data_IF_424388901768
#
_entry.id   IF_424388901768
#
_cell.length_a   1.000
_cell.length_b   1.000
_cell.length_c   1.000
_cell.angle_alpha   90.00
_cell.angle_beta   90.00
_cell.angle_gamma   90.00
#
_symmetry.space_group_name_H-M   'P 1'
#
loop_
_entity.id
_entity.type
_entity.pdbx_description
1 polymer ?
#
# COMPACT_ATOMS: atom_id res chain seq x y z
N UNK A 1 1.55 1.71 22.84
CA UNK A 1 0.36 1.44 22.31
C UNK A 1 0.11 1.27 20.99
N UNK A 2 -0.27 -0.17 21.08
CA UNK A 2 -0.12 -1.17 19.57
C UNK A 2 -2.01 -0.87 19.26
N UNK A 3 -2.22 -0.07 18.04
CA UNK A 3 -3.78 -0.25 17.19
C UNK A 3 -4.12 -1.83 17.30
N UNK A 4 -4.81 -2.85 17.70
CA UNK A 4 -5.67 -3.60 17.03
C UNK A 4 -6.09 -3.99 16.19
N UNK A 5 -6.09 -4.53 15.49
CA UNK A 5 -6.65 -4.69 14.45
C UNK A 5 -7.74 -5.15 14.50
N UNK A 6 -8.82 -4.34 13.98
CA UNK A 6 -10.46 -4.30 14.37
C UNK A 6 -11.54 -6.09 13.14
N UNK A 7 -10.53 -6.49 12.29
CA UNK A 7 -10.91 -7.21 11.42
C UNK A 7 -10.24 -8.67 11.84
N UNK A 8 -10.05 -9.14 12.91
CA UNK A 8 -9.76 -10.72 13.25
C UNK A 8 -10.51 -11.84 12.41
N UNK A 9 -10.83 -12.23 11.80
CA UNK A 9 -11.98 -12.95 11.80
C UNK A 9 -11.44 -14.61 12.18
N UNK A 10 -10.35 -14.42 12.85
CA UNK A 10 -10.03 -15.52 13.93
C UNK A 10 -10.65 -15.71 15.36
N UNK A 11 -11.53 -14.35 15.55
CA UNK A 11 -11.72 -14.10 16.96
C UNK A 11 -13.80 -14.81 16.80
N UNK A 12 -14.09 -15.10 15.89
CA UNK A 12 -14.90 -16.29 15.50
C UNK A 12 -14.82 -17.51 15.64
N UNK A 13 -13.72 -18.29 15.77
CA UNK A 13 -13.65 -19.69 15.70
C UNK A 13 -13.87 -20.37 17.18
N UNK A 14 -13.80 -19.56 17.94
CA UNK A 14 -13.89 -19.95 19.60
C UNK A 14 -15.24 -20.09 20.30
N UNK A 15 -15.90 -20.88 20.27
CA UNK A 15 -17.48 -21.14 20.67
C UNK A 15 -18.83 -21.10 19.95
N UNK A 16 -18.42 -21.75 18.61
CA UNK A 16 -20.09 -22.15 17.98
C UNK A 16 -19.66 -23.54 17.51
N UNK A 17 -19.30 -24.63 18.48
CA UNK A 17 -19.61 -25.90 18.12
C UNK A 17 -20.83 -26.15 18.61
N UNK A 18 -21.80 -25.72 17.65
CA UNK A 18 -23.01 -26.44 17.76
C UNK A 18 -23.45 -27.09 16.47
N UNK A 19 -24.19 -28.60 16.32
CA UNK A 19 -24.00 -29.25 15.02
C UNK A 19 -25.48 -28.70 14.39
N UNK A 20 -24.68 -28.13 13.41
CA UNK A 20 -25.13 -28.00 11.81
C UNK A 20 -24.40 -27.42 11.16
N UNK A 21 -23.26 -27.16 10.51
CA UNK A 21 -22.42 -26.31 9.66
C UNK A 21 -23.32 -26.82 7.83
N UNK A 22 -24.61 -26.08 8.23
CA UNK A 22 -25.33 -26.19 6.85
C UNK A 22 -24.08 -25.32 5.93
N UNK A 23 -23.23 -25.82 5.12
CA UNK A 23 -22.93 -25.06 3.97
C UNK A 23 -23.68 -24.36 3.39
N UNK A 24 -23.00 -22.98 3.35
CA UNK A 24 -23.81 -22.47 2.45
C UNK A 24 -23.69 -22.86 1.04
N UNK A 25 -24.78 -23.69 0.35
CA UNK A 25 -24.93 -24.00 -0.68
C UNK A 25 -24.45 -23.58 -1.96
N UNK A 26 -23.20 -23.75 -2.75
CA UNK A 26 -22.93 -23.42 -4.07
C UNK A 26 -24.53 -23.54 -5.01
N UNK A 27 -25.14 -22.57 -5.45
CA UNK A 27 -25.62 -23.11 -6.40
C UNK A 27 -25.59 -23.88 -7.63
N UNK A 28 -26.53 -24.63 -7.69
CA UNK A 28 -26.17 -25.86 -9.02
C UNK A 28 -27.28 -25.28 -10.35
N UNK A 29 -26.48 -25.61 -11.31
CA UNK A 29 -27.54 -25.18 -12.14
C UNK A 29 -28.90 -25.34 -12.30
N UNK A 30 -29.35 -26.26 -11.78
CA UNK A 30 -31.01 -26.69 -11.36
C UNK A 30 -31.93 -26.34 -10.54
N UNK A 31 -30.83 -25.29 -9.53
CA UNK A 31 -31.01 -24.12 -8.39
C UNK A 31 -31.58 -22.66 -9.20
N UNK A 32 -30.70 -22.20 -10.25
CA UNK A 32 -30.85 -21.49 -11.22
C UNK A 32 -32.12 -21.35 -11.99
N UNK A 33 -32.56 -22.77 -12.54
CA UNK A 33 -33.95 -22.78 -13.09
C UNK A 33 -34.88 -22.67 -12.48
N UNK A 34 -34.74 -23.54 -11.10
CA UNK A 34 -35.98 -23.15 -10.30
C UNK A 34 -36.19 -21.65 -9.92
N UNK A 35 -34.94 -20.88 -9.81
CA UNK A 35 -34.93 -19.66 -9.77
C UNK A 35 -36.35 -18.63 -10.40
N UNK A 36 -35.05 -18.91 -11.61
CA UNK A 36 -36.11 -18.72 -12.78
C UNK A 36 -37.57 -18.72 -13.28
N UNK A 37 -38.14 -20.44 -12.72
CA UNK A 37 -39.30 -20.60 -12.74
C UNK A 37 -40.41 -19.83 -11.78
N UNK A 38 -39.69 -19.61 -10.91
CA UNK A 38 -40.45 -18.85 -9.31
C UNK A 38 -41.14 -17.36 -10.21
N UNK A 39 -42.26 -16.80 -9.36
CA UNK A 39 -43.02 -15.60 -10.33
C UNK A 39 -43.11 -15.04 -9.06
N UNK A 40 -42.34 -13.62 -9.58
CA UNK A 40 -42.61 -12.84 -8.77
C UNK A 40 -43.73 -12.26 -8.23
N UNK A 41 -43.36 -11.67 -7.14
CA UNK A 41 -44.82 -10.66 -6.33
C UNK A 41 -44.85 -9.43 -6.93
N UNK A 42 -45.82 -8.99 -7.48
CA UNK A 42 -46.24 -7.42 -8.20
C UNK A 42 -45.78 -6.33 -7.02
N UNK A 43 -45.92 -6.38 -5.56
CA UNK A 43 -45.00 -5.39 -5.28
C UNK A 43 -44.20 -5.85 -4.03
N UNK A 44 -42.77 -4.93 -3.98
CA UNK A 44 -41.95 -5.86 -2.54
C UNK A 44 -42.07 -4.66 -2.18
N UNK A 45 -41.32 -4.57 -0.63
CA UNK A 45 -40.91 -3.95 0.43
C UNK A 45 -39.69 -3.73 0.04
N UNK A 46 -39.00 -2.62 -0.07
CA UNK A 46 -37.68 -2.24 -0.86
C UNK A 46 -36.75 -1.98 0.34
N UNK A 47 -35.73 -2.24 0.64
CA UNK A 47 -34.53 -1.86 1.01
C UNK A 47 -33.06 -1.69 0.12
N UNK A 48 -32.92 -0.16 0.40
CA UNK A 48 -31.81 0.14 0.26
C UNK A 48 -30.93 0.12 0.99
N UNK A 49 -29.36 -0.77 0.24
CA UNK A 49 -28.13 -1.03 0.48
C UNK A 49 -27.53 0.68 0.52
N UNK A 50 -26.32 1.07 1.59
CA UNK A 50 -25.57 2.07 1.08
C UNK A 50 -24.37 2.02 0.38
N UNK A 51 -23.41 0.64 0.96
CA UNK A 51 -22.44 0.58 0.05
C UNK A 51 -21.76 -0.55 -0.71
N UNK A 52 -23.24 -1.67 -0.93
CA UNK A 52 -22.85 -2.61 -1.73
C UNK A 52 -24.39 -2.68 -2.68
N UNK A 53 -24.35 -3.23 -3.98
CA UNK A 53 -25.08 -3.62 -4.94
C UNK A 53 -25.04 -5.43 -4.79
N UNK A 54 -26.12 -5.85 -4.42
CA UNK A 54 -26.57 -7.18 -4.69
C UNK A 54 -27.09 -7.83 -6.05
N UNK A 55 -26.07 -9.25 -6.12
CA UNK A 55 -26.15 -9.60 -7.59
C UNK A 55 -27.34 -11.04 -7.43
N UNK A 56 -27.94 -11.30 -8.50
CA UNK A 56 -28.93 -12.47 -8.84
C UNK A 56 -27.73 -13.97 -7.86
N UNK A 57 -28.08 -14.58 -7.14
CA UNK A 57 -27.59 -15.91 -6.70
C UNK A 57 -26.61 -15.44 -5.64
N UNK A 58 -26.23 -14.78 -5.22
CA UNK A 58 -25.31 -14.13 -4.12
C UNK A 58 -25.67 -14.17 -2.65
N UNK A 59 -25.12 -14.53 -1.71
CA UNK A 59 -25.50 -14.38 -0.40
C UNK A 59 -24.51 -13.34 0.40
N UNK A 60 -25.06 -12.71 0.96
CA UNK A 60 -23.58 -11.65 1.23
C UNK A 60 -25.03 -11.08 2.69
N UNK A 61 -24.40 -10.76 3.74
CA UNK A 61 -24.76 -10.90 5.38
C UNK A 61 -24.92 -8.94 5.10
N UNK A 62 -26.24 -8.78 5.90
CA UNK A 62 -26.46 -7.26 5.51
C UNK A 62 -26.50 -6.72 7.17
N UNK A 63 -25.93 -5.87 7.76
CA UNK A 63 -26.73 -5.27 8.98
C UNK A 63 -27.32 -4.35 9.11
N UNK A 64 -28.50 -4.17 9.18
CA UNK A 64 -29.65 -3.07 9.52
C UNK A 64 -29.67 -2.36 10.69
N UNK A 65 -28.78 -1.68 10.96
CA UNK A 65 -29.21 -0.48 11.86
C UNK A 65 -30.41 1.16 11.66
N UNK A 66 -30.78 0.94 10.91
CA UNK A 66 -32.12 1.98 10.85
C UNK A 66 -33.58 1.11 11.30
N UNK A 67 -34.16 1.85 12.26
CA UNK A 67 -35.69 1.66 12.33
C UNK A 67 -36.45 1.67 11.24
N UNK A 68 -36.67 1.91 10.24
CA UNK A 68 -37.28 1.47 9.07
C UNK A 68 -36.74 0.39 8.67
N UNK A 69 -35.26 -0.16 8.24
CA UNK A 69 -34.76 -1.30 8.01
C UNK A 69 -35.48 -2.24 8.28
N UNK A 70 -34.88 -2.29 10.15
CA UNK A 70 -35.14 -3.49 11.31
C UNK A 70 -37.09 -3.55 10.60
N UNK A 71 -38.07 -2.81 10.73
CA UNK A 71 -39.55 -2.97 10.70
C UNK A 71 -39.66 -3.42 9.63
N UNK A 72 -39.20 -3.05 8.23
CA UNK A 72 -39.04 -4.26 7.18
C UNK A 72 -38.40 -5.52 6.98
N UNK A 73 -37.39 -5.43 7.79
CA UNK A 73 -36.94 -7.24 7.93
C UNK A 73 -38.11 -7.53 8.98
N UNK A 74 -38.61 -7.39 9.86
CA UNK A 74 -39.66 -7.69 10.49
C UNK A 74 -40.70 -8.42 9.84
N UNK A 75 -41.50 -7.13 8.96
CA UNK A 75 -42.25 -7.45 8.66
C UNK A 75 -42.27 -8.32 7.51
N UNK A 76 -41.20 -8.63 6.62
CA UNK A 76 -40.97 -9.23 5.42
C UNK A 76 -40.46 -10.94 6.40
N UNK A 77 -40.36 -11.41 6.99
CA UNK A 77 -39.32 -12.57 7.84
C UNK A 77 -40.99 -13.22 8.40
N UNK A 78 -41.84 -12.48 8.46
CA UNK A 78 -43.35 -13.27 8.77
C UNK A 78 -44.14 -13.54 7.92
N UNK A 79 -43.81 -13.09 6.71
CA UNK A 79 -44.73 -13.59 5.30
C UNK A 79 -43.32 -14.26 4.61
N UNK A 80 -43.44 -13.92 3.15
CA UNK A 80 -43.27 -14.47 2.15
C UNK A 80 -41.31 -14.50 2.04
N UNK A 81 -40.75 -14.02 3.12
CA UNK A 81 -39.25 -13.75 3.27
C UNK A 81 -38.83 -12.86 1.91
N UNK A 82 -39.33 -12.39 0.98
CA UNK A 82 -38.89 -11.85 0.19
C UNK A 82 -38.73 -10.35 0.23
N UNK A 83 -37.56 -10.06 -0.56
CA UNK A 83 -37.87 -8.04 0.20
C UNK A 83 -36.76 -7.81 -1.70
N UNK A 84 -37.04 -6.66 -1.70
CA UNK A 84 -36.50 -5.99 -3.06
C UNK A 84 -35.36 -5.32 -2.36
N UNK A 85 -34.54 -5.61 -3.18
CA UNK A 85 -32.93 -4.81 -2.45
C UNK A 85 -32.29 -3.88 -3.31
N UNK A 86 -32.19 -2.79 -2.99
CA UNK A 86 -31.30 -1.77 -4.18
C UNK A 86 -30.34 -0.68 -3.43
N UNK A 87 -29.83 -0.25 -4.59
CA UNK A 87 -28.45 0.31 -3.87
C UNK A 87 -28.57 1.87 -4.00
N UNK A 88 -28.29 2.21 -3.13
CA UNK A 88 -28.67 3.62 -3.02
C UNK A 88 -27.48 4.60 -3.88
N UNK A 89 -27.66 5.71 -4.57
CA UNK A 89 -27.14 6.80 -5.36
C UNK A 89 -26.21 7.67 -4.30
N UNK A 90 -26.40 8.16 -3.30
CA UNK A 90 -25.74 8.73 -2.76
C UNK A 90 -25.84 8.02 -1.03
N UNK A 91 -24.65 7.55 -0.72
CA UNK A 91 -24.64 6.66 0.46
C UNK A 91 -24.14 7.57 2.36
N UNK A 92 -24.65 8.51 1.84
CA UNK A 92 -24.55 9.70 3.02
C UNK A 92 -25.77 9.83 3.10
N UNK A 93 -27.04 9.90 2.70
CA UNK A 93 -28.30 10.07 3.45
C UNK A 93 -28.80 8.71 3.49
N UNK A 94 -29.51 9.40 5.04
CA UNK A 94 -29.86 8.97 6.19
C UNK A 94 -31.27 7.98 6.15
N UNK A 95 -31.65 8.44 4.67
CA UNK A 95 -33.36 7.95 4.71
C UNK A 95 -33.84 8.26 3.96
N UNK A 96 -33.00 7.08 3.06
CA UNK A 96 -33.17 7.42 1.36
C UNK A 96 -34.58 7.48 0.57
N UNK A 97 -35.16 8.38 -0.10
CA UNK A 97 -36.17 8.63 -1.19
C UNK A 97 -36.21 8.10 -2.12
N UNK A 98 -37.15 7.96 -3.12
CA UNK A 98 -37.09 7.51 -4.22
C UNK A 98 -35.87 8.05 -5.19
N UNK A 99 -35.44 9.29 -5.63
CA UNK A 99 -34.94 9.82 -5.78
C UNK A 99 -33.58 9.57 -5.31
N UNK A 100 -33.43 9.06 -4.20
CA UNK A 100 -31.95 8.90 -3.62
C UNK A 100 -31.84 6.97 -3.75
N UNK A 101 -32.50 6.19 -4.80
CA UNK A 101 -32.05 4.97 -4.51
C UNK A 101 -31.82 4.29 -5.98
N UNK A 102 -31.68 3.63 -6.46
CA UNK A 102 -31.34 3.02 -8.11
C UNK A 102 -32.54 2.10 -8.07
N UNK A 103 -33.11 2.43 -9.49
CA UNK A 103 -34.63 2.32 -10.15
C UNK A 103 -34.11 0.84 -10.39
N UNK A 104 -32.88 -0.11 -11.06
CA UNK A 104 -32.71 -1.44 -10.86
C UNK A 104 -31.76 -1.95 -9.45
N UNK A 105 -33.14 -3.26 -9.19
CA UNK A 105 -32.50 -3.94 -7.79
C UNK A 105 -32.42 -5.62 -8.09
N UNK A 106 -31.95 -5.98 -6.64
CA UNK A 106 -32.44 -7.70 -7.08
C UNK A 106 -33.21 -7.86 -5.76
N UNK A 107 -34.12 -9.11 -6.38
CA UNK A 107 -35.30 -9.62 -5.27
C UNK A 107 -34.65 -10.39 -4.56
N UNK A 108 -34.39 -10.40 -3.07
CA UNK A 108 -33.71 -11.26 -2.43
C UNK A 108 -34.28 -12.09 -1.54
N UNK A 109 -34.32 -13.19 -1.17
CA UNK A 109 -34.70 -13.93 -0.34
C UNK A 109 -34.20 -13.64 1.69
N UNK A 110 -34.93 -13.66 1.94
CA UNK A 110 -34.18 -13.67 3.87
C UNK A 110 -33.84 -15.27 3.85
N UNK A 111 -32.87 -15.96 4.55
CA UNK A 111 -32.30 -17.07 4.63
C UNK A 111 -32.56 -16.90 6.12
N UNK A 112 -31.69 -15.94 6.87
CA UNK A 112 -31.50 -16.02 8.59
C UNK A 112 -31.78 -14.52 9.05
N UNK A 113 -32.21 -14.28 10.04
CA UNK A 113 -32.42 -13.14 11.17
C UNK A 113 -31.67 -13.19 12.00
N UNK A 114 -30.55 -12.89 12.11
CA UNK A 114 -29.94 -12.58 13.76
C UNK A 114 -29.96 -11.12 14.08
N UNK A 115 -30.44 -11.69 16.23
CA UNK A 115 -30.21 -10.06 16.73
C UNK A 115 -28.97 -10.41 17.29
N UNK A 116 -28.35 -9.57 17.36
CA UNK A 116 -27.27 -8.45 17.58
C UNK A 116 -27.25 -8.55 19.27
N UNK A 117 -26.43 -8.57 20.43
CA UNK A 117 -26.47 -8.09 21.64
C UNK A 117 -26.22 -6.52 21.47
N UNK A 118 -25.89 -5.94 20.77
CA UNK A 118 -26.07 -4.21 20.46
C UNK A 118 -27.35 -4.04 19.89
N UNK A 119 -28.85 -4.95 20.03
CA UNK A 119 -30.00 -4.78 19.67
C UNK A 119 -30.17 -4.75 18.13
N UNK A 120 -29.02 -4.39 17.04
CA UNK A 120 -29.44 -4.00 16.04
C UNK A 120 -29.48 -5.89 15.00
N UNK A 121 -30.05 -5.59 14.09
CA UNK A 121 -30.34 -6.86 13.12
C UNK A 121 -29.45 -7.20 12.08
N UNK A 122 -28.79 -8.32 11.89
CA UNK A 122 -28.20 -9.00 10.66
C UNK A 122 -28.90 -10.12 9.98
N UNK A 123 -28.93 -9.54 8.87
CA UNK A 123 -30.09 -10.78 7.76
C UNK A 123 -29.03 -11.33 7.12
N UNK A 124 -29.40 -12.57 6.64
CA UNK A 124 -28.69 -13.79 5.90
C UNK A 124 -29.42 -13.34 4.18
N UNK A 125 -29.06 -13.00 3.28
CA UNK A 125 -29.93 -12.67 2.11
C UNK A 125 -28.95 -13.13 0.89
N UNK A 126 -30.25 -13.76 0.00
CA UNK A 126 -30.01 -14.10 -1.12
C UNK A 126 -30.25 -13.65 -2.34
N UNK A 127 -30.11 -13.42 -3.41
CA UNK A 127 -30.26 -12.79 -4.58
C UNK A 127 -31.01 -13.56 -5.12
N UNK A 128 -31.96 -13.46 -6.04
CA UNK A 128 -33.04 -14.12 -6.52
C UNK A 128 -32.65 -13.97 -7.85
N UNK A 129 -33.40 -12.98 -8.81
CA UNK A 129 -33.54 -12.21 -10.00
C UNK A 129 -33.48 -10.41 -9.85
N UNK A 130 -33.37 -9.90 -11.09
CA UNK A 130 -33.27 -8.43 -10.90
C UNK A 130 -34.61 -8.06 -11.30
N UNK A 131 -34.69 -6.62 -11.03
CA UNK A 131 -36.26 -5.88 -11.38
C UNK A 131 -36.05 -4.62 -11.49
N UNK A 132 -36.76 -4.14 -12.02
CA UNK A 132 -37.20 -2.57 -11.99
C UNK A 132 -38.47 -2.03 -11.27
N UNK A 133 -38.35 -0.62 -10.53
CA UNK A 133 -38.97 -0.28 -10.01
C UNK A 133 -40.27 0.57 -11.01
N UNK A 134 -41.37 -0.33 -10.48
CA UNK A 134 -42.44 0.73 -11.58
C UNK A 134 -42.58 2.18 -11.05
N UNK A 135 -42.91 2.07 -9.90
CA UNK A 135 -43.90 2.61 -8.98
C UNK A 135 -43.58 2.48 -7.41
N UNK A 136 -43.64 3.86 -7.29
CA UNK A 136 -44.34 3.36 -5.15
C UNK A 136 -45.65 3.34 -4.76
N UNK A 137 -45.67 2.58 -4.20
CA UNK A 137 -47.17 2.44 -2.99
C UNK A 137 -47.02 2.89 -2.27
N UNK A 138 -46.37 2.64 -1.25
CA UNK A 138 -45.97 3.63 -0.30
C UNK A 138 -44.81 3.73 0.84
N UNK A 139 -44.12 5.06 1.46
CA UNK A 139 -43.21 5.09 2.12
C UNK A 139 -43.26 5.00 3.52
N UNK A 140 -44.31 4.53 4.36
CA UNK A 140 -44.52 4.55 5.25
C UNK A 140 -45.35 2.87 5.80
N UNK A 141 -44.46 2.30 6.57
CA UNK A 141 -43.60 2.63 7.44
C UNK A 141 -42.19 2.06 6.81
N UNK A 142 -41.79 1.57 5.45
CA UNK A 142 -40.78 1.64 4.88
C UNK A 142 -41.51 1.30 3.65
N UNK A 143 -40.05 1.50 2.70
CA UNK A 143 -40.22 1.90 1.04
C UNK A 143 -41.43 0.45 0.52
N UNK A 144 -42.67 1.24 -0.55
CA UNK A 144 -42.90 -0.41 -0.80
C UNK A 144 -43.02 -0.32 -2.33
N UNK A 145 -42.76 -0.58 -3.34
CA UNK A 145 -42.75 -0.43 -4.70
C UNK A 145 -44.12 -1.34 -5.36
N UNK A 146 -44.50 -1.26 -6.40
CA UNK A 146 -44.44 -2.10 -7.45
C UNK A 146 -43.22 -2.06 -8.77
N UNK A 147 -43.23 -3.93 -8.74
CA UNK A 147 -41.57 -4.45 -9.51
C UNK A 147 -42.03 -4.65 -10.67
N UNK A 148 -41.18 -4.52 -12.00
CA UNK A 148 -41.42 -5.10 -13.10
C UNK A 148 -39.69 -6.23 -13.16
N UNK A 149 -39.78 -7.89 -13.21
CA UNK A 149 -39.12 -8.66 -13.41
C UNK A 149 -38.04 -8.27 -15.11
N UNK A 150 -36.83 -8.14 -14.70
CA UNK A 150 -35.79 -8.04 -15.59
C UNK A 150 -35.59 -9.48 -15.99
N UNK A 151 -36.15 -9.65 -17.33
CA UNK A 151 -35.34 -10.99 -17.69
C UNK A 151 -33.83 -10.94 -18.23
N UNK A 152 -33.04 -11.97 -18.18
CA UNK A 152 -31.70 -11.78 -18.58
C UNK A 152 -31.56 -12.65 -20.09
N UNK A 153 -31.53 -11.80 -20.93
CA UNK A 153 -30.75 -12.25 -22.06
C UNK A 153 -29.96 -12.96 -22.15
N UNK A 154 -30.29 -14.39 -22.89
CA UNK A 154 -28.79 -15.52 -22.28
C UNK A 154 -28.17 -15.64 -23.84
N UNK A 155 -27.36 -15.91 -23.86
CA UNK A 155 -25.97 -16.06 -25.31
C UNK A 155 -26.53 -17.20 -26.33
N UNK A 156 -26.40 -17.22 -27.03
CA UNK A 156 -26.61 -18.29 -27.64
C UNK A 156 -25.71 -19.41 -27.63
N UNK A 157 -26.31 -20.88 -27.53
CA UNK A 157 -25.83 -21.91 -26.90
C UNK A 157 -24.48 -22.01 -28.22
N UNK A 158 -23.45 -22.33 -27.47
CA UNK A 158 -21.79 -22.52 -27.89
C UNK A 158 -21.33 -21.42 -28.38
N UNK A 159 -21.73 -20.18 -28.16
CA UNK A 159 -21.04 -19.01 -28.64
C UNK A 159 -19.51 -18.86 -28.22
N UNK A 160 -18.56 -19.58 -29.19
CA UNK A 160 -17.13 -19.29 -28.41
C UNK A 160 -16.66 -17.85 -28.38
N UNK A 161 -17.18 -16.66 -28.53
CA UNK A 161 -16.42 -15.64 -27.82
C UNK A 161 -16.55 -15.43 -26.25
N UNK A 162 -18.41 -16.06 -25.91
CA UNK A 162 -18.57 -15.85 -24.77
C UNK A 162 -18.13 -16.90 -24.28
N UNK A 163 -18.08 -18.01 -24.12
CA UNK A 163 -17.11 -19.21 -23.48
C UNK A 163 -15.63 -18.61 -22.95
N UNK A 164 -15.39 -18.26 -24.26
CA UNK A 164 -13.76 -17.38 -24.23
C UNK A 164 -13.45 -16.10 -23.16
N UNK A 165 -14.76 -15.17 -23.00
CA UNK A 165 -14.85 -14.89 -21.77
C UNK A 165 -15.22 -14.70 -20.22
N UNK A 166 -15.65 -15.90 -20.05
CA UNK A 166 -16.16 -16.69 -19.36
C UNK A 166 -14.63 -17.42 -18.45
N UNK A 167 -14.06 -18.20 -19.92
CA UNK A 167 -12.57 -18.74 -18.86
C UNK A 167 -11.64 -17.41 -18.91
N UNK A 168 -11.39 -16.68 -19.51
CA UNK A 168 -10.30 -15.25 -19.17
C UNK A 168 -11.09 -14.70 -18.01
N UNK A 169 -12.26 -14.61 -17.41
CA UNK A 169 -12.42 -14.05 -15.84
C UNK A 169 -12.22 -15.16 -15.10
N UNK A 170 -12.36 -16.40 -15.36
CA UNK A 170 -12.01 -17.56 -14.18
C UNK A 170 -10.53 -17.29 -13.59
N UNK A 171 -9.56 -17.33 -15.32
CA UNK A 171 -8.19 -17.40 -15.26
C UNK A 171 -8.10 -15.79 -13.93
N UNK A 172 -8.45 -14.81 -14.75
CA UNK A 172 -8.28 -13.78 -13.73
C UNK A 172 -8.46 -13.36 -12.67
N UNK A 173 -10.07 -14.32 -12.25
CA UNK A 173 -10.10 -14.24 -10.97
C UNK A 173 -9.09 -15.16 -9.63
N UNK A 174 -8.72 -16.35 -10.51
CA UNK A 174 -7.41 -16.93 -9.77
C UNK A 174 -6.32 -16.19 -9.42
N UNK A 175 -5.82 -15.54 -10.74
CA UNK A 175 -4.53 -14.84 -10.58
C UNK A 175 -5.05 -13.23 -9.61
N UNK A 176 -6.13 -13.12 -9.45
CA UNK A 176 -6.27 -11.78 -8.14
C UNK A 176 -6.21 -12.76 -7.08
N UNK A 177 -6.79 -13.69 -6.86
CA UNK A 177 -6.98 -14.87 -5.86
C UNK A 177 -5.52 -14.44 -5.11
N UNK A 178 -4.90 -15.21 -6.06
CA UNK A 178 -3.20 -15.35 -5.56
C UNK A 178 -2.47 -14.21 -5.15
N UNK A 179 -2.37 -12.94 -5.67
CA UNK A 179 -1.93 -12.03 -6.08
C UNK A 179 -2.26 -11.23 -4.24
N UNK A 180 -3.21 -11.71 -4.22
CA UNK A 180 -4.08 -10.51 -2.92
C UNK A 180 -4.12 -12.00 -1.63
N UNK A 181 -3.35 -11.24 -0.78
CA UNK A 181 -3.29 -12.21 0.62
C UNK A 181 -4.06 -12.14 1.11
N UNK A 182 -5.23 -10.97 1.50
CA UNK A 182 -6.24 -10.88 1.79
C UNK A 182 -7.67 -12.10 1.76
N UNK A 183 -7.33 -12.64 0.75
CA UNK A 183 -8.15 -13.68 0.12
C UNK A 183 -7.56 -15.26 0.92
N UNK A 184 -8.46 -15.57 1.32
CA UNK A 184 -7.72 -17.18 1.10
C UNK A 184 -7.77 -17.95 -0.04
N UNK A 185 -7.17 -18.96 0.24
CA UNK A 185 -6.46 -19.76 -1.22
C UNK A 185 -7.75 -21.10 -1.20
N UNK A 186 -8.67 -21.15 -0.43
CA UNK A 186 -9.70 -22.09 -0.36
C UNK A 186 -10.57 -20.91 -1.48
N UNK A 187 -10.80 -19.82 -1.47
CA UNK A 187 -11.91 -18.90 -2.16
C UNK A 187 -11.03 -19.85 -4.15
N UNK A 188 -10.21 -20.10 -4.66
CA UNK A 188 -9.44 -19.91 -5.17
C UNK A 188 -10.46 -22.04 -6.02
N UNK A 189 -10.88 -22.65 -4.96
CA UNK A 189 -11.01 -23.49 -5.29
C UNK A 189 -13.01 -23.63 -5.30
N UNK A 190 -13.59 -22.57 -5.02
CA UNK A 190 -15.12 -22.30 -5.26
C UNK A 190 -15.39 -21.48 -6.33
N UNK A 191 -14.21 -20.78 -6.96
CA UNK A 191 -14.13 -20.25 -8.40
C UNK A 191 -14.36 -21.15 -9.05
N UNK A 192 -13.31 -22.59 -9.35
CA UNK A 192 -13.10 -23.77 -10.05
C UNK A 192 -14.40 -24.31 -9.85
N UNK A 193 -15.10 -24.51 -8.90
CA UNK A 193 -16.46 -25.22 -8.79
C UNK A 193 -17.88 -24.71 -9.79
N UNK A 194 -17.91 -23.34 -9.65
CA UNK A 194 -19.07 -23.04 -10.26
C UNK A 194 -19.02 -23.10 -11.52
N UNK A 195 -20.41 -23.81 -11.89
CA UNK A 195 -20.46 -24.30 -13.18
C UNK A 195 -21.07 -23.40 -13.48
N UNK A 196 -21.95 -22.74 -13.34
CA UNK A 196 -22.79 -21.61 -13.70
C UNK A 196 -21.82 -20.45 -14.33
N UNK A 197 -21.85 -19.89 -15.43
CA UNK A 197 -21.48 -19.01 -16.21
C UNK A 197 -21.92 -17.88 -15.76
N UNK A 198 -23.68 -17.95 -15.34
CA UNK A 198 -24.19 -16.22 -14.99
C UNK A 198 -24.35 -15.91 -13.47
N UNK A 199 -24.15 -17.32 -12.59
CA UNK A 199 -23.57 -17.15 -11.61
C UNK A 199 -22.17 -16.30 -11.23
N UNK A 200 -21.19 -17.60 -11.79
CA UNK A 200 -19.55 -16.61 -11.84
C UNK A 200 -19.84 -15.18 -12.49
N UNK A 201 -20.10 -14.74 -13.03
CA UNK A 201 -19.76 -13.21 -13.41
C UNK A 201 -20.87 -12.67 -12.41
N UNK A 202 -21.40 -12.97 -12.07
CA UNK A 202 -22.33 -12.33 -10.54
C UNK A 202 -21.62 -11.97 -9.12
N UNK A 203 -21.03 -13.49 -8.88
CA UNK A 203 -20.25 -13.59 -8.03
C UNK A 203 -19.17 -12.96 -7.78
N UNK A 204 -18.55 -13.17 -8.88
CA UNK A 204 -17.15 -12.28 -9.18
C UNK A 204 -17.40 -10.58 -8.82
N UNK A 205 -18.38 -10.08 -9.82
CA UNK A 205 -19.15 -8.64 -9.45
C UNK A 205 -19.47 -8.36 -7.94
N UNK A 206 -20.24 -9.21 -7.34
CA UNK A 206 -20.26 -8.89 -6.24
C UNK A 206 -18.91 -8.87 -5.40
N UNK A 207 -17.97 -9.71 -5.49
CA UNK A 207 -16.74 -9.34 -4.82
C UNK A 207 -15.75 -8.74 -5.21
N UNK A 208 -15.83 -7.72 -6.29
CA UNK A 208 -14.77 -6.97 -6.80
C UNK A 208 -14.86 -5.47 -5.92
N UNK A 209 -13.41 -5.65 -5.74
CA UNK A 209 -13.63 -4.14 -4.79
C UNK A 209 -13.66 -2.31 -6.03
N UNK A 210 -15.06 -2.37 -6.54
CA UNK A 210 -15.23 -1.44 -7.35
C UNK A 210 -16.05 -0.81 -6.53
N UNK A 211 -16.21 0.80 -7.20
CA UNK A 211 -17.32 1.30 -6.94
C UNK A 211 -18.88 1.32 -6.67
N UNK A 212 -19.92 1.38 -5.96
CA UNK A 212 -21.07 1.15 -6.04
C UNK A 212 -21.32 1.47 -7.74
N UNK A 213 -21.27 2.54 -7.98
CA UNK A 213 -22.03 3.03 -8.90
C UNK A 213 -21.68 2.04 -10.40
N UNK A 214 -20.08 1.41 -10.58
CA UNK A 214 -19.40 0.69 -11.52
C UNK A 214 -20.63 -0.79 -10.95
N UNK A 215 -20.48 -1.04 -9.96
CA UNK A 215 -21.50 -2.59 -9.84
C UNK A 215 -22.59 -2.42 -10.13
N UNK A 216 -23.13 -1.08 -10.26
CA UNK A 216 -24.86 -0.75 -10.73
C UNK A 216 -24.92 -0.91 -12.26
N UNK A 217 -23.93 -0.46 -12.57
CA UNK A 217 -23.64 -0.27 -14.32
C UNK A 217 -23.38 -2.02 -14.96
N UNK A 218 -22.76 -2.83 -14.06
CA UNK A 218 -22.46 -4.20 -14.37
C UNK A 218 -24.08 -4.46 -14.45
N UNK A 219 -24.60 -4.29 -12.97
CA UNK A 219 -26.34 -5.32 -12.77
C UNK A 219 -27.59 -4.56 -14.33
N UNK A 220 -27.05 -3.03 -14.34
CA UNK A 220 -27.60 -2.86 -15.45
C UNK A 220 -27.78 -2.99 -16.85
N UNK A 221 -27.12 -4.08 -16.97
CA UNK A 221 -26.80 -4.39 -18.69
C UNK A 221 -28.00 -6.05 -18.59
N UNK A 222 -28.68 -5.61 -19.68
CA UNK A 222 -29.55 -6.80 -19.74
C UNK A 222 -29.12 -8.33 -20.38
N UNK A 223 -28.43 -8.20 -21.52
CA UNK A 223 -27.09 -8.81 -22.46
C UNK A 223 -26.41 -9.78 -21.56
N UNK A 224 -26.31 -10.71 -21.24
CA UNK A 224 -24.98 -11.24 -20.32
C UNK A 224 -23.87 -11.83 -20.77
N UNK A 225 -23.65 -11.47 -22.15
CA UNK A 225 -22.74 -11.43 -22.49
C UNK A 225 -22.25 -10.10 -22.54
N UNK A 226 -22.82 -9.01 -22.80
CA UNK A 226 -21.73 -7.75 -22.31
C UNK A 226 -21.85 -7.65 -21.12
N UNK A 227 -22.35 -8.21 -20.09
CA UNK A 227 -22.33 -8.47 -18.84
C UNK A 227 -20.87 -8.71 -18.31
N UNK A 228 -20.81 -9.65 -18.96
CA UNK A 228 -19.52 -10.57 -18.69
C UNK A 228 -18.45 -9.92 -19.18
N UNK A 229 -18.75 -9.03 -20.67
CA UNK A 229 -17.53 -8.28 -21.04
C UNK A 229 -17.10 -7.05 -19.98
N UNK A 230 -18.07 -6.48 -19.44
CA UNK A 230 -17.96 -5.63 -18.79
C UNK A 230 -16.98 -5.67 -17.37
N UNK A 231 -17.80 -6.56 -16.86
CA UNK A 231 -17.18 -7.27 -15.40
C UNK A 231 -15.68 -7.80 -15.60
N UNK A 232 -14.88 -8.15 -16.54
CA UNK A 232 -13.75 -8.45 -17.58
C UNK A 232 -13.23 -7.51 -17.72
N UNK A 233 -13.59 -6.00 -18.47
CA UNK A 233 -12.82 -4.42 -18.26
C UNK A 233 -12.64 -3.90 -16.39
N UNK A 234 -13.36 -4.36 -15.93
CA UNK A 234 -13.37 -3.71 -14.20
C UNK A 234 -12.02 -4.45 -13.72
N UNK A 235 -12.71 -6.17 -13.89
CA UNK A 235 -11.57 -7.14 -13.26
C UNK A 235 -9.67 -6.65 -13.82
N UNK A 236 -9.91 -6.47 -15.02
CA UNK A 236 -8.44 -5.93 -15.30
C UNK A 236 -7.88 -4.84 -14.89
N UNK A 237 -8.65 -3.58 -14.71
CA UNK A 237 -8.19 -2.82 -13.82
C UNK A 237 -7.90 -2.34 -12.65
N UNK A 238 -8.44 -3.19 -11.51
CA UNK A 238 -8.34 -3.88 -10.66
C UNK A 238 -7.34 -4.78 -10.06
N UNK A 239 -7.29 -5.56 -11.45
CA UNK A 239 -5.83 -6.32 -11.08
C UNK A 239 -4.65 -5.22 -11.38
N UNK A 240 -4.68 -4.72 -12.60
CA UNK A 240 -3.85 -3.91 -12.68
C UNK A 240 -3.27 -2.62 -11.67
N UNK A 241 -4.16 -2.46 -10.67
CA UNK A 241 -3.98 -1.48 -9.53
C UNK A 241 -3.78 -2.67 -8.48
N UNK A 242 -3.64 -3.61 -8.05
CA UNK A 242 -3.28 -4.50 -7.52
C UNK A 242 -1.69 -4.78 -7.95
N UNK A 243 -1.21 -5.39 -8.98
CA UNK A 243 0.32 -5.32 -9.58
C UNK A 243 0.66 -4.52 -9.13
N UNK A 244 0.16 -3.19 -9.46
CA UNK A 244 1.26 -1.65 -8.89
C UNK A 244 1.18 -1.74 -7.69
N UNK A 245 0.27 -2.06 -6.94
CA UNK A 245 0.42 -1.84 -5.21
C UNK A 245 1.65 -2.72 -4.50
N UNK A 246 2.05 -3.78 -5.29
CA UNK A 246 2.36 -5.06 -4.84
C UNK A 246 3.77 -4.54 -5.54
N UNK A 247 4.24 -3.91 -6.21
CA UNK A 247 5.77 -3.23 -6.96
C UNK A 247 5.84 -2.91 -6.11
N UNK A 248 4.75 -1.50 -5.73
CA UNK A 248 5.68 -0.33 -4.79
C UNK A 248 5.91 -1.01 -3.58
N UNK A 249 4.98 -2.03 -2.60
CA UNK A 249 5.69 -2.52 -1.28
C UNK A 249 6.52 -3.37 -1.71
N UNK A 250 7.04 -4.06 -2.72
CA UNK A 250 8.30 -5.15 -3.28
C UNK A 250 9.59 -3.82 -3.02
N UNK A 251 9.48 -2.92 -3.89
CA UNK A 251 10.62 -1.74 -3.69
C UNK A 251 10.31 -1.47 -2.41
N UNK A 252 9.64 -0.90 -1.57
CA UNK A 252 9.73 -0.03 -0.24
C UNK A 252 10.38 -0.89 0.85
N UNK A 253 10.38 -2.36 0.31
CA UNK A 253 10.64 -3.56 1.41
C UNK A 253 12.14 -3.79 0.52
N UNK A 254 12.31 -3.84 -0.54
CA UNK A 254 13.80 -4.32 -0.98
C UNK A 254 14.84 -2.46 -0.50
N UNK A 255 13.87 -1.27 -0.36
CA UNK A 255 15.06 -0.44 0.10
C UNK A 255 15.46 -0.36 1.50
N UNK A 256 14.19 -0.67 2.40
CA UNK A 256 14.22 -0.85 4.03
C UNK A 256 15.23 -1.90 4.29
N UNK A 257 15.21 -2.87 3.83
CA UNK A 257 16.04 -3.97 3.51
C UNK A 257 17.92 -4.07 3.86
N UNK A 258 17.81 -2.93 2.13
CA UNK A 258 18.99 -2.23 2.31
C UNK A 258 19.69 -1.39 3.76
N UNK A 259 18.54 -0.71 3.76
CA UNK A 259 19.14 0.47 4.49
C UNK A 259 19.57 -0.20 6.41
N UNK A 260 18.53 -1.44 6.52
CA UNK A 260 18.87 -1.92 7.61
C UNK A 260 20.09 -2.77 7.27
N UNK A 261 20.51 -3.23 6.48
CA UNK A 261 21.96 -3.80 6.02
C UNK A 261 22.78 -3.04 6.25
N UNK A 262 22.60 -1.46 5.69
CA UNK A 262 24.14 -0.98 5.65
C UNK A 262 24.25 -0.04 6.90
N UNK A 263 22.95 0.11 7.36
CA UNK A 263 22.73 0.64 9.40
C UNK A 263 23.92 -0.54 9.85
N UNK A 264 23.22 -1.69 9.81
CA UNK A 264 24.28 -3.04 11.12
C UNK A 264 25.41 -3.21 10.52
N UNK A 265 25.64 -2.94 9.17
CA UNK A 265 27.45 -3.12 8.84
C UNK A 265 28.40 -1.89 9.39
N UNK A 266 27.56 -0.63 9.39
CA UNK A 266 28.27 0.41 9.79
C UNK A 266 28.81 0.21 11.05
N UNK A 267 27.02 -0.11 11.97
CA UNK A 267 27.63 -0.47 13.26
C UNK A 267 28.58 -1.26 13.59
N UNK A 268 28.84 -2.32 12.99
CA UNK A 268 29.64 -3.66 13.03
C UNK A 268 31.06 -3.19 12.63
N UNK A 269 31.54 -2.27 12.09
CA UNK A 269 32.99 -1.73 12.12
C UNK A 269 33.01 -0.70 12.95
N UNK A 270 31.78 0.25 13.20
CA UNK A 270 31.86 1.28 14.43
C UNK A 270 32.77 0.33 15.57
N UNK A 271 32.17 -0.29 15.77
CA UNK A 271 32.21 -1.62 17.09
C UNK A 271 33.98 -2.06 17.00
N UNK A 272 34.08 -2.82 15.73
CA UNK A 272 35.00 -3.49 15.45
C UNK A 272 36.38 -2.12 15.25
N UNK A 273 36.10 -1.02 15.08
CA UNK A 273 37.42 -0.08 15.10
C UNK A 273 37.43 0.55 16.27
N UNK A 274 36.60 0.10 17.30
CA UNK A 274 36.84 0.59 18.97
C UNK A 274 37.41 -0.56 19.76
N UNK A 275 36.92 -1.73 19.34
CA UNK A 275 37.64 -3.09 19.80
C UNK A 275 39.16 -3.15 19.49
N UNK A 276 39.29 -2.87 18.34
CA UNK A 276 40.59 -2.98 17.51
C UNK A 276 41.88 -1.83 18.47
N UNK A 277 41.34 -1.20 18.69
CA UNK A 277 42.11 0.06 20.07
C UNK A 277 42.71 0.87 19.05
N UNK A 278 41.76 2.17 18.71
CA UNK A 278 42.14 3.20 17.63
C UNK A 278 42.97 4.48 18.55
N UNK A 279 43.89 3.60 19.53
CA UNK A 279 44.43 4.55 20.64
C UNK A 279 46.00 5.29 20.29
N UNK A 280 46.04 4.89 18.77
CA UNK A 280 47.37 5.52 17.85
C UNK A 280 47.37 7.16 17.53
N UNK A 281 45.78 7.03 17.24
CA UNK A 281 45.88 8.56 16.08
C UNK A 281 45.85 9.28 17.65
N UNK A 282 45.23 9.51 18.54
CA UNK A 282 45.43 10.19 19.54
C UNK A 282 46.55 10.58 20.37
N UNK A 283 47.51 9.16 20.87
CA UNK A 283 48.89 9.85 21.31
C UNK A 283 49.63 11.24 19.51
N UNK A 284 49.29 10.54 18.68
CA UNK A 284 50.18 11.55 17.67
C UNK A 284 49.80 12.67 17.28
N UNK A 285 48.48 13.03 17.60
CA UNK A 285 47.56 14.46 17.92
C UNK A 285 47.87 15.10 18.78
N UNK A 286 48.31 14.66 20.28
CA UNK A 286 48.78 15.10 21.07
C UNK A 286 50.37 15.50 21.34
N UNK A 287 51.31 14.61 20.42
CA UNK A 287 52.55 15.00 19.69
C UNK A 287 52.42 16.38 19.03
N UNK A 288 52.36 16.25 18.13
CA UNK A 288 51.91 17.54 17.33
C UNK A 288 51.13 18.47 18.40
N UNK A 289 50.66 18.74 19.15
CA UNK A 289 49.90 19.42 19.86
C UNK A 289 51.02 19.89 20.58
N UNK A 290 51.65 18.76 21.34
CA UNK A 290 53.12 19.43 22.43
C UNK A 290 53.71 20.58 21.57
N UNK A 291 54.77 20.19 20.43
CA UNK A 291 55.02 20.86 19.70
C UNK A 291 54.88 21.78 19.30
N UNK A 292 53.38 21.99 18.80
CA UNK A 292 53.12 23.15 18.42
C UNK A 292 53.14 24.28 19.35
N UNK A 293 53.05 24.31 20.45
CA UNK A 293 53.35 25.25 22.26
C UNK A 293 54.56 25.97 22.01
N UNK A 294 55.82 25.02 21.83
CA UNK A 294 56.91 25.57 21.59
C UNK A 294 57.29 26.97 20.52
N UNK A 295 56.63 26.49 19.57
CA UNK A 295 56.94 27.41 18.53
C UNK A 295 55.80 29.02 18.86
N UNK A 296 57.25 29.76 17.74
CA UNK A 296 56.38 31.57 18.30
C UNK A 296 55.72 31.74 16.70
N UNK A 297 54.36 31.21 17.12
CA UNK A 297 53.65 31.51 15.40
C UNK A 297 53.31 33.15 15.59
N UNK A 298 53.03 33.55 14.42
CA UNK A 298 52.12 34.69 13.64
C UNK A 298 50.90 34.55 13.71
N UNK A 299 49.95 35.12 14.41
CA UNK A 299 48.84 35.37 14.47
C UNK A 299 47.72 34.60 13.20
N UNK A 300 47.85 34.85 11.91
CA UNK A 300 47.25 34.54 11.20
C UNK A 300 47.65 32.41 10.96
N UNK A 301 48.87 32.79 11.00
CA UNK A 301 49.50 31.01 10.79
C UNK A 301 49.35 30.12 12.18
N UNK A 302 49.28 30.44 13.22
CA UNK A 302 48.45 29.95 14.02
C UNK A 302 47.39 29.68 13.89
N UNK A 303 46.44 30.36 13.70
CA UNK A 303 44.92 30.11 13.25
C UNK A 303 44.61 29.20 11.70
N UNK A 304 45.22 29.18 10.97
CA UNK A 304 45.74 28.01 9.91
C UNK A 304 46.19 26.69 10.12
N UNK A 305 47.01 26.58 10.84
CA UNK A 305 47.58 25.93 11.69
C UNK A 305 46.52 24.23 12.48
N UNK A 306 45.96 25.36 13.48
CA UNK A 306 44.61 24.84 13.97
C UNK A 306 43.55 24.51 12.95
N UNK A 307 43.10 24.91 12.04
CA UNK A 307 42.32 24.55 10.86
C UNK A 307 42.81 22.80 10.59
N UNK A 308 44.19 23.66 9.88
CA UNK A 308 44.77 21.93 9.60
C UNK A 308 44.58 21.02 10.32
N UNK A 309 45.37 21.00 11.68
CA UNK A 309 45.44 20.15 12.75
C UNK A 309 43.39 19.68 13.07
N UNK A 310 42.75 20.43 13.08
CA UNK A 310 41.35 19.70 13.47
C UNK A 310 40.52 18.89 12.15
N UNK A 311 41.26 18.91 10.66
CA UNK A 311 41.48 18.43 9.55
C UNK A 311 42.06 16.80 9.81
N UNK A 312 43.14 16.96 10.01
CA UNK A 312 43.46 15.93 10.24
C UNK A 312 42.91 14.73 11.30
N UNK A 313 42.31 15.96 12.46
CA UNK A 313 41.81 14.42 13.61
C UNK A 313 40.54 13.82 12.76
N UNK A 314 40.22 14.42 12.08
CA UNK A 314 38.54 13.65 11.21
C UNK A 314 39.32 13.00 10.19
N UNK A 315 40.36 12.56 9.44
CA UNK A 315 40.76 11.78 8.32
C UNK A 315 41.46 11.13 9.37
N UNK A 316 41.15 9.35 8.37
CA UNK A 316 41.29 8.18 8.91
C UNK A 316 42.82 7.50 8.85
N UNK A 317 43.87 7.03 9.61
CA UNK A 317 45.18 7.38 9.41
C UNK A 317 45.50 6.14 8.08
N UNK A 318 44.35 5.06 7.83
CA UNK A 318 44.68 4.39 6.35
C UNK A 318 44.54 5.22 5.37
N UNK A 319 44.20 6.22 5.45
CA UNK A 319 43.89 6.52 3.74
C UNK A 319 44.83 7.64 3.83
N UNK A 320 45.59 7.53 2.15
CA UNK A 320 46.40 8.17 1.62
C UNK A 320 46.50 9.77 2.27
N UNK A 321 45.58 10.35 1.97
CA UNK A 321 45.35 12.02 2.47
C UNK A 321 45.96 12.13 3.73
N UNK A 322 45.91 11.45 4.35
CA UNK A 322 46.14 11.12 6.05
C UNK A 322 47.82 11.79 5.83
N UNK A 323 48.87 11.38 5.31
CA UNK A 323 50.24 10.92 5.09
C UNK A 323 50.52 11.94 4.15
N UNK A 324 49.76 12.82 3.66
CA UNK A 324 49.70 14.33 2.88
C UNK A 324 49.38 15.24 4.05
N UNK A 325 48.83 14.98 4.57
CA UNK A 325 48.32 15.86 5.46
C UNK A 325 49.19 16.00 6.89
N UNK A 326 49.72 14.98 7.64
CA UNK A 326 50.13 14.86 8.59
C UNK A 326 52.14 15.75 8.28
N UNK A 327 52.39 15.04 7.08
CA UNK A 327 54.06 15.78 6.71
C UNK A 327 53.53 17.56 6.39
N UNK A 328 52.25 17.92 5.87
CA UNK A 328 51.93 18.97 5.63
C UNK A 328 51.93 19.95 7.24
N UNK A 329 51.53 19.41 7.89
CA UNK A 329 51.47 20.08 9.36
C UNK A 329 53.15 19.88 10.03
N UNK A 330 53.65 18.51 9.90
CA UNK A 330 55.14 18.59 10.32
C UNK A 330 55.78 20.06 9.83
N UNK A 331 55.89 20.16 8.23
CA UNK A 331 56.62 21.08 7.63
C UNK A 331 56.16 22.56 8.32
N UNK A 332 54.89 22.97 8.78
CA UNK A 332 54.90 24.08 9.39
C UNK A 332 55.46 24.22 10.81
N UNK A 333 55.51 22.89 11.39
CA UNK A 333 56.07 22.63 12.61
C UNK A 333 57.59 23.21 12.74
N UNK A 334 58.81 22.11 11.25
CA UNK A 334 59.78 22.89 11.26
C UNK A 334 59.94 23.70 10.58
N UNK A 335 59.60 24.73 10.36
CA UNK A 335 59.85 26.35 9.78
C UNK A 335 59.98 26.65 11.10
N UNK A 336 61.58 27.70 10.86
CA UNK A 336 62.02 28.76 11.97
C UNK A 336 60.85 29.93 11.86
N UNK A 337 59.94 29.69 12.49
CA UNK A 337 59.01 31.19 12.06
C UNK A 337 59.63 31.99 13.46
N UNK A 338 59.32 33.49 13.15
CA UNK A 338 59.82 34.77 13.41
C UNK A 338 61.59 34.47 14.05
N UNK A 339 62.10 33.62 13.13
CA UNK A 339 63.86 33.19 13.71
C UNK A 339 64.37 34.18 12.45
N UNK A 340 65.08 35.06 12.52
CA UNK A 340 65.79 35.41 11.86
C UNK A 340 67.16 35.73 12.27
N UNK A 341 68.01 35.53 11.14
CA UNK A 341 69.46 35.56 11.62
C UNK A 341 70.15 37.21 11.80
N UNK A 342 70.86 37.90 12.33
CA UNK A 342 71.34 39.20 12.36
C UNK A 342 72.35 39.59 10.80
N UNK A 343 71.53 40.13 9.90
CA UNK A 343 72.14 41.08 8.47
C UNK A 343 73.80 41.60 8.88
N UNK A 344 74.89 40.93 8.00
CA UNK A 344 75.80 41.36 8.24
C UNK A 344 75.99 42.61 6.99
N UNK A 345 76.04 43.48 7.47
CA UNK A 345 76.27 44.84 6.35
C UNK A 345 77.84 45.21 6.51
N UNK A 346 78.61 44.36 6.48
CA UNK A 346 80.34 44.23 5.86
C UNK A 346 80.80 44.47 5.15
N UNK A 347 80.45 45.42 3.73
CA UNK A 347 80.64 44.89 2.44
C UNK A 347 82.48 44.78 2.74
N UNK A 348 83.46 45.51 2.93
CA UNK A 348 84.94 44.72 3.19
C UNK A 348 85.02 43.08 3.64
N UNK A 349 84.05 42.83 4.41
CA UNK A 349 84.16 41.19 4.24
C UNK A 349 83.39 40.81 3.33
N UNK A 350 82.54 41.06 2.73
CA UNK A 350 81.94 40.21 1.57
C UNK A 350 82.72 40.55 0.97
N UNK A 351 83.27 41.58 0.34
CA UNK A 351 83.66 41.74 -1.05
C UNK A 351 85.03 41.15 -0.88
N UNK A 352 85.50 40.42 0.25
CA UNK A 352 87.23 39.36 0.55
C UNK A 352 86.48 38.38 0.27
N UNK A 353 85.55 37.77 0.79
CA UNK A 353 85.01 36.85 0.91
C UNK A 353 84.56 36.19 -0.93
N UNK A 354 83.78 37.51 -1.55
CA UNK A 354 83.60 36.95 -2.82
C UNK A 354 84.68 37.22 -3.69
N UNK A 355 85.96 37.65 -3.52
CA UNK A 355 87.14 37.65 -3.81
C UNK A 355 88.29 36.13 -3.98
N UNK A 356 87.58 35.73 -2.73
CA UNK A 356 88.56 34.62 -2.64
C UNK A 356 87.75 33.46 -2.95
N UNK A 357 86.27 33.30 -3.23
CA UNK A 357 85.49 32.02 -3.19
C UNK A 357 85.61 31.71 -4.99
N UNK A 358 85.74 33.00 -5.47
CA UNK A 358 85.07 33.07 -7.33
C UNK A 358 87.01 34.12 -7.71
N UNK A 359 87.41 33.72 -8.39
CA UNK A 359 88.63 34.17 -9.15
C UNK A 359 88.19 34.84 -10.67
N UNK A 360 88.24 35.71 -11.07
CA UNK A 360 88.76 36.22 -12.30
C UNK A 360 86.96 36.51 -12.21
N UNK A 361 86.09 37.67 -11.78
CA UNK A 361 84.98 38.34 -12.58
C UNK A 361 84.71 39.37 -12.06
N UNK A 362 85.38 40.57 -12.38
CA UNK A 362 85.76 42.39 -11.58
C UNK A 362 84.32 42.88 -12.13
N UNK A 363 83.82 42.50 -13.03
CA UNK A 363 82.67 43.78 -13.29
C UNK A 363 81.20 43.26 -12.75
N UNK A 364 81.47 41.76 -12.82
CA UNK A 364 79.81 41.19 -11.92
C UNK A 364 80.02 41.25 -10.37
N UNK A 365 81.33 41.61 -9.56
CA UNK A 365 81.67 41.22 -8.35
C UNK A 365 81.68 42.99 -8.18
N UNK A 366 81.67 44.28 -9.03
CA UNK A 366 81.59 45.37 -8.55
C UNK A 366 79.79 45.87 -8.65
N UNK A 367 79.27 45.32 -9.45
CA UNK A 367 77.46 45.26 -9.46
C UNK A 367 77.09 44.65 -8.21
N UNK A 368 77.49 43.72 -7.54
CA UNK A 368 76.58 43.10 -6.71
C UNK A 368 77.25 44.05 -5.88
#
# INVERSE_FOLDING_TARGET
>A
MKMKNLFDLNSFSGKIIDDESDLIPLMTSDDEEAINKEKLPKSLSILPLKNTVLFPGVVIPITATRNKSVKLIKASNKGDKLVGVVSQINHKVLDPKLEDINNIGTVAKILRVLQMPDGNLTIIIQGKKRFKIKKIISEKPFLKADIIEINEIKPQKNDKKYNATIDSIKDLALKIIDENPNIPSEASIAIKNIQSNSFLVNFVSSNMNISVSEKYKILQIDDHQNRAIECLKYMNIEFQKLTLKNDIQSKVRNDLDQQQREYFLNQQLKTIQEELGNSSNQKDIEEIKSKAGVKKWNLQVKEHFEKELLKLQRINTQMAEYSIQRNYIDLLLDLPWNEFSQDNYNLKNASRILNKDHFGLKEVKERI
#
